data_IF_149726580948
#
_entry.id   IF_149726580948
#
_cell.length_a   1.000
_cell.length_b   1.000
_cell.length_c   1.000
_cell.angle_alpha   90.00
_cell.angle_beta   90.00
_cell.angle_gamma   90.00
#
_symmetry.space_group_name_H-M   'P 1'
#
loop_
_entity.id
_entity.type
_entity.pdbx_description
1 polymer ?
#
# COMPACT_ATOMS: atom_id res chain seq x y z
N UNK A 1 -63.84 -44.39 8.05
CA UNK A 1 -63.09 -43.26 8.57
C UNK A 1 -61.11 -43.10 8.34
N UNK A 2 -61.16 -42.42 7.19
CA UNK A 2 -60.17 -41.93 6.79
C UNK A 2 -59.28 -40.79 7.18
N UNK A 3 -58.25 -41.15 8.30
CA UNK A 3 -57.34 -40.09 8.91
C UNK A 3 -56.69 -39.06 7.92
N UNK A 4 -56.93 -38.35 7.42
CA UNK A 4 -55.91 -37.50 6.97
C UNK A 4 -54.98 -37.06 7.08
N UNK A 5 -53.56 -37.32 7.47
CA UNK A 5 -52.31 -36.71 8.12
C UNK A 5 -52.07 -35.72 7.30
N UNK A 6 -52.09 -34.25 7.54
CA UNK A 6 -51.44 -33.46 6.61
C UNK A 6 -50.51 -33.18 7.11
N UNK A 7 -49.36 -33.06 5.99
CA UNK A 7 -48.01 -32.56 6.51
C UNK A 7 -47.82 -31.54 6.07
N UNK A 8 -47.29 -30.91 7.30
CA UNK A 8 -46.99 -29.02 7.23
C UNK A 8 -45.78 -29.41 6.90
N UNK A 9 -45.47 -28.64 5.59
CA UNK A 9 -43.81 -28.50 5.06
C UNK A 9 -43.34 -27.24 5.53
N UNK A 10 -42.91 -26.97 6.77
CA UNK A 10 -42.38 -25.50 7.20
C UNK A 10 -41.01 -25.10 6.30
N UNK A 11 -40.51 -24.60 6.15
CA UNK A 11 -39.23 -24.24 5.27
C UNK A 11 -38.61 -23.92 5.65
N UNK A 12 -37.26 -24.54 6.24
CA UNK A 12 -35.97 -24.18 6.88
C UNK A 12 -35.78 -22.85 5.48
N UNK A 13 -35.95 -21.72 6.14
CA UNK A 13 -34.64 -20.92 5.68
C UNK A 13 -34.01 -20.91 6.78
N UNK A 14 -32.87 -20.88 5.79
CA UNK A 14 -31.32 -20.97 6.13
C UNK A 14 -30.91 -19.30 5.75
N UNK A 15 -30.82 -19.00 7.21
CA UNK A 15 -30.15 -17.12 7.23
C UNK A 15 -28.85 -17.27 7.80
N UNK A 16 -28.41 -17.30 6.18
CA UNK A 16 -26.94 -17.43 5.85
C UNK A 16 -25.87 -16.13 6.80
N UNK A 17 -25.97 -16.02 8.29
CA UNK A 17 -25.27 -15.11 8.58
C UNK A 17 -24.16 -14.63 7.46
N UNK A 18 -24.54 -13.49 6.62
CA UNK A 18 -23.27 -12.88 6.68
C UNK A 18 -22.63 -12.43 7.86
N UNK A 19 -21.44 -13.26 8.04
CA UNK A 19 -20.26 -12.87 8.95
C UNK A 19 -19.75 -11.39 8.52
N UNK A 20 -20.05 -10.43 9.80
CA UNK A 20 -19.72 -9.24 9.04
C UNK A 20 -18.12 -8.72 9.40
N UNK A 21 -17.16 -9.71 9.27
CA UNK A 21 -15.81 -9.69 9.46
C UNK A 21 -15.59 -8.96 7.91
N UNK A 22 -15.84 -8.05 7.11
CA UNK A 22 -15.40 -7.07 6.09
C UNK A 22 -14.27 -6.68 6.07
N UNK A 23 -13.43 -6.71 6.81
CA UNK A 23 -11.93 -7.17 7.05
C UNK A 23 -11.51 -7.84 8.14
N UNK A 24 -10.19 -8.34 7.84
CA UNK A 24 -9.37 -8.90 8.38
C UNK A 24 -8.97 -8.21 9.49
N UNK A 25 -8.83 -8.20 10.78
CA UNK A 25 -8.40 -8.02 11.77
C UNK A 25 -6.25 -7.90 11.57
N UNK A 26 -6.03 -7.09 11.14
CA UNK A 26 -4.58 -6.79 11.04
C UNK A 26 -3.80 -7.31 11.69
N UNK A 27 -2.89 -7.98 11.58
CA UNK A 27 -2.21 -8.41 12.68
C UNK A 27 -1.09 -7.27 13.03
N UNK A 28 -0.91 -6.83 14.53
CA UNK A 28 -0.19 -5.75 15.20
C UNK A 28 1.20 -5.92 14.10
N UNK A 29 1.78 -6.60 14.13
CA UNK A 29 3.59 -7.31 13.78
C UNK A 29 3.48 -6.68 12.26
N UNK A 30 2.77 -7.06 11.34
CA UNK A 30 2.27 -7.32 9.72
C UNK A 30 2.20 -5.67 9.96
N UNK A 31 1.46 -4.78 10.33
CA UNK A 31 1.34 -3.00 10.45
C UNK A 31 2.58 -2.78 11.01
N UNK A 32 3.58 -3.11 12.09
CA UNK A 32 4.65 -2.89 12.29
C UNK A 32 6.09 -2.92 11.30
N UNK A 33 5.69 -4.03 10.93
CA UNK A 33 6.47 -5.10 9.90
C UNK A 33 6.68 -3.74 8.41
N UNK A 34 5.62 -3.37 8.16
CA UNK A 34 5.12 -2.39 7.56
C UNK A 34 5.63 -1.15 7.55
N UNK A 35 4.96 -0.29 8.14
CA UNK A 35 5.89 0.90 9.36
C UNK A 35 7.31 1.27 9.23
N UNK A 36 7.82 -0.01 9.33
CA UNK A 36 9.66 -0.10 9.40
C UNK A 36 10.02 -0.02 7.91
N UNK A 37 9.33 -0.07 7.15
CA UNK A 37 9.73 -0.28 5.69
C UNK A 37 9.65 1.19 5.28
N UNK A 38 8.16 1.73 5.64
CA UNK A 38 8.50 3.30 5.52
C UNK A 38 9.02 3.76 5.81
N UNK A 39 9.59 3.79 7.32
CA UNK A 39 10.49 4.77 7.92
C UNK A 39 12.18 4.41 7.29
N UNK A 40 12.66 3.18 6.90
CA UNK A 40 13.43 3.01 6.34
C UNK A 40 13.53 3.71 4.95
N UNK A 41 12.47 3.56 3.97
CA UNK A 41 12.28 4.36 2.64
C UNK A 41 12.91 5.80 3.22
N UNK A 42 12.14 6.45 4.05
CA UNK A 42 12.63 7.76 4.42
C UNK A 42 13.90 8.18 4.76
N UNK A 43 14.41 7.49 5.85
CA UNK A 43 15.82 7.21 5.61
C UNK A 43 16.78 7.01 4.67
N UNK A 44 16.09 6.42 3.86
CA UNK A 44 17.38 5.98 2.87
C UNK A 44 17.13 7.57 1.79
N UNK A 45 15.68 7.83 1.24
CA UNK A 45 15.96 9.35 0.78
C UNK A 45 16.73 10.16 1.14
N UNK A 46 16.36 10.42 2.75
CA UNK A 46 17.08 11.74 3.12
C UNK A 46 18.71 11.52 3.26
N UNK A 47 19.22 10.35 3.29
CA UNK A 47 20.26 10.10 2.63
C UNK A 47 20.70 9.97 1.13
N UNK A 48 19.97 10.83 0.37
CA UNK A 48 20.34 10.36 -1.80
C UNK A 48 20.06 8.98 -2.08
N UNK A 49 19.97 7.84 -1.05
CA UNK A 49 19.92 6.87 -1.65
C UNK A 49 18.99 5.88 -1.97
N UNK A 50 18.88 6.23 -3.58
CA UNK A 50 17.55 6.06 -4.22
C UNK A 50 17.53 4.38 -4.03
N UNK A 51 18.13 3.89 -4.42
CA UNK A 51 18.50 2.05 -4.69
C UNK A 51 18.01 1.59 -3.01
N UNK A 52 18.55 1.95 -1.95
CA UNK A 52 18.18 1.55 -0.80
C UNK A 52 16.40 2.11 -0.49
N UNK A 53 16.00 3.13 -1.27
CA UNK A 53 15.00 3.63 -1.22
C UNK A 53 13.52 2.71 -1.90
N UNK A 54 14.18 1.88 -3.15
CA UNK A 54 13.89 0.82 -3.98
C UNK A 54 13.57 -0.53 -3.32
N UNK A 55 14.25 -0.47 -2.40
CA UNK A 55 14.30 -2.01 -1.65
C UNK A 55 13.03 -2.32 -1.05
N UNK A 56 12.40 -0.96 -0.66
CA UNK A 56 10.48 -1.18 -0.33
C UNK A 56 9.89 -1.40 -1.35
N UNK A 57 10.17 -1.74 -2.72
CA UNK A 57 9.41 -2.15 -3.75
C UNK A 57 9.42 -3.70 -3.50
N UNK A 58 8.71 -4.13 -4.14
CA UNK A 58 8.99 -5.85 -5.35
C UNK A 58 9.58 -5.34 -6.48
N UNK A 59 10.95 -6.14 -6.52
CA UNK A 59 12.05 -6.22 -8.14
C UNK A 59 11.41 -6.95 -8.65
N UNK A 60 9.98 -6.63 -8.97
CA UNK A 60 9.48 -7.30 -10.74
C UNK A 60 9.27 -6.13 -11.98
N UNK A 61 8.82 -6.79 -12.40
CA UNK A 61 8.18 -6.61 -14.10
C UNK A 61 6.87 -6.05 -14.07
N UNK A 62 6.33 -6.43 -12.82
CA UNK A 62 4.68 -6.08 -12.51
C UNK A 62 4.69 -4.78 -11.51
N UNK A 63 5.56 -4.61 -10.80
CA UNK A 63 5.31 -3.68 -10.25
C UNK A 63 4.71 -2.20 -10.81
N UNK A 64 3.63 -1.37 -9.92
CA UNK A 64 2.58 -0.36 -10.87
C UNK A 64 3.34 0.73 -10.07
N UNK A 65 3.60 1.85 -10.43
CA UNK A 65 3.89 3.43 -10.33
C UNK A 65 3.23 3.98 -11.00
N UNK A 66 2.51 4.89 -10.46
CA UNK A 66 2.02 5.88 -10.63
C UNK A 66 1.68 7.43 -10.45
N UNK A 67 2.50 8.05 -10.73
CA UNK A 67 2.45 9.19 -10.30
C UNK A 67 1.97 10.55 -11.17
N UNK A 68 2.50 12.08 -11.39
CA UNK A 68 1.90 13.02 -12.25
C UNK A 68 1.46 12.58 -13.45
N UNK A 69 3.46 11.91 -14.19
CA UNK A 69 3.31 11.86 -15.37
C UNK A 69 2.60 10.81 -16.07
N UNK A 70 1.78 10.03 -15.25
CA UNK A 70 1.06 8.47 -15.48
C UNK A 70 1.61 7.33 -14.93
N UNK A 71 1.22 6.16 -14.90
CA UNK A 71 1.50 5.01 -14.85
C UNK A 71 3.36 4.64 -15.56
N UNK A 72 4.31 3.67 -14.73
CA UNK A 72 5.26 3.41 -15.13
C UNK A 72 5.53 2.04 -14.74
N UNK A 73 5.75 0.51 -15.18
CA UNK A 73 5.12 -0.43 -14.93
C UNK A 73 6.96 -1.20 -14.66
N UNK A 74 7.14 -1.68 -13.85
CA UNK A 74 8.79 -2.55 -13.52
C UNK A 74 9.14 -2.17 -12.63
N UNK A 75 10.30 -2.25 -11.80
CA UNK A 75 11.39 -2.14 -11.12
C UNK A 75 12.21 -1.11 -11.64
N UNK A 76 13.00 -1.67 -12.73
CA UNK A 76 14.04 -0.71 -13.40
C UNK A 76 13.36 -0.30 -13.54
N UNK A 77 12.52 0.33 -13.87
CA UNK A 77 11.82 1.75 -15.40
C UNK A 77 11.00 2.75 -13.53
N UNK A 78 10.90 2.43 -12.77
CA UNK A 78 10.64 3.19 -11.57
C UNK A 78 11.77 4.02 -11.22
N UNK A 79 12.44 3.05 -10.70
CA UNK A 79 14.01 3.35 -10.32
C UNK A 79 14.89 4.39 -11.42
N UNK A 80 14.97 4.23 -12.32
CA UNK A 80 15.09 4.75 -13.47
C UNK A 80 14.06 6.26 -13.27
N UNK A 81 13.24 6.21 -13.46
CA UNK A 81 12.16 7.59 -12.90
C UNK A 81 12.55 8.24 -12.00
N UNK A 82 13.06 7.28 -10.65
CA UNK A 82 13.30 7.95 -9.77
C UNK A 82 14.69 9.06 -9.61
N UNK A 83 15.99 8.08 -10.13
CA UNK A 83 17.02 9.12 -10.16
C UNK A 83 16.97 10.37 -11.54
N UNK A 84 15.93 10.09 -12.47
CA UNK A 84 15.76 11.37 -13.44
C UNK A 84 15.33 12.43 -13.14
N UNK A 85 14.14 12.21 -12.01
CA UNK A 85 13.43 13.08 -11.48
C UNK A 85 13.87 13.40 -10.53
N UNK A 86 15.26 13.06 -9.98
CA UNK A 86 15.34 13.64 -8.13
C UNK A 86 17.00 13.17 -8.65
N UNK A 87 17.60 14.11 -9.19
CA UNK A 87 19.29 13.73 -9.66
C UNK A 87 19.92 14.31 -8.94
N UNK A 88 19.79 14.82 -7.64
CA UNK A 88 20.21 15.61 -6.51
C UNK A 88 19.86 15.81 -5.07
N UNK A 89 20.60 15.93 -4.30
CA UNK A 89 19.73 16.02 -2.94
C UNK A 89 19.15 17.57 -2.75
N UNK A 90 19.54 18.21 -3.05
CA UNK A 90 18.49 19.83 -3.16
C UNK A 90 16.85 19.62 -3.71
N UNK A 91 17.10 18.70 -5.30
CA UNK A 91 15.79 18.34 -5.63
C UNK A 91 15.17 17.18 -5.24
N UNK A 92 15.84 16.02 -3.93
CA UNK A 92 15.22 15.41 -3.67
C UNK A 92 13.97 15.61 -2.11
N UNK A 93 15.43 16.61 -1.58
CA UNK A 93 14.92 17.95 -0.48
C UNK A 93 14.93 16.39 1.02
N UNK A 94 14.05 16.95 1.77
CA UNK A 94 14.07 16.02 3.58
C UNK A 94 12.21 15.39 3.32
N UNK A 95 12.20 14.10 3.38
CA UNK A 95 10.87 13.18 3.19
C UNK A 95 10.65 12.86 4.42
N UNK A 96 9.59 13.92 4.77
CA UNK A 96 8.64 13.08 5.82
C UNK A 96 7.15 12.35 5.21
N UNK A 97 7.04 11.05 5.86
CA UNK A 97 5.59 10.44 5.29
C UNK A 97 4.73 10.57 6.73
N UNK A 98 3.45 10.70 6.87
CA UNK A 98 2.42 11.27 7.63
C UNK A 98 1.55 9.70 7.24
N UNK A 99 1.12 8.27 8.07
CA UNK A 99 0.50 7.68 7.42
C UNK A 99 -1.12 7.86 8.03
N UNK A 100 -2.02 7.80 7.35
CA UNK A 100 -3.41 8.02 8.04
C UNK A 100 -4.04 6.94 7.79
N UNK A 101 -3.79 5.78 7.38
CA UNK A 101 -4.27 4.57 7.48
C UNK A 101 -3.46 3.56 6.63
N UNK A 102 -3.64 1.79 7.68
CA UNK A 102 -3.26 0.82 7.07
C UNK A 102 -4.01 -0.52 7.59
N UNK A 103 -4.43 -0.93 6.15
CA UNK A 103 -5.92 -1.83 6.46
C UNK A 103 -5.50 -3.21 5.90
N UNK A 104 -5.46 -4.72 6.58
CA UNK A 104 -5.61 -5.81 5.71
C UNK A 104 -6.83 -6.50 4.65
N UNK A 105 -6.05 -6.79 3.53
CA UNK A 105 -6.95 -7.32 2.84
C UNK A 105 -7.14 -8.46 2.68
N UNK A 106 -6.20 -8.91 2.87
CA UNK A 106 -5.67 -11.04 2.81
C UNK A 106 -4.84 -11.07 4.07
N UNK A 107 -4.24 -12.17 4.38
CA UNK A 107 -2.95 -12.43 5.54
C UNK A 107 -1.57 -12.15 5.06
N UNK A 108 -1.86 -11.64 3.83
CA UNK A 108 -0.65 -11.38 2.70
C UNK A 108 -0.69 -10.24 1.96
N UNK A 109 -1.57 -9.16 2.14
CA UNK A 109 -2.51 -7.99 1.24
C UNK A 109 -2.80 -7.24 2.12
N UNK A 110 -1.75 -5.95 1.94
CA UNK A 110 -2.30 -4.73 2.74
C UNK A 110 -2.51 -3.44 1.68
N UNK A 111 -3.36 -2.39 2.43
CA UNK A 111 -3.41 -1.44 1.87
C UNK A 111 -3.27 -0.22 2.75
N UNK A 112 -2.48 0.75 1.92
CA UNK A 112 -2.11 2.42 2.96
C UNK A 112 -2.06 3.35 2.25
N UNK A 113 -2.38 4.22 2.79
CA UNK A 113 -3.17 5.50 2.72
C UNK A 113 -2.32 6.51 3.49
N UNK A 114 -1.25 7.51 2.34
CA UNK A 114 -0.57 8.58 3.84
C UNK A 114 -0.48 9.35 2.95
N UNK A 115 0.20 10.40 3.18
CA UNK A 115 1.26 11.64 2.91
C UNK A 115 2.17 11.52 2.89
N UNK A 116 2.96 12.57 1.49
CA UNK A 116 3.95 12.98 1.80
C UNK A 116 4.59 14.44 1.86
N UNK A 117 5.57 14.72 2.66
CA UNK A 117 6.22 16.28 2.24
C UNK A 117 7.60 16.21 1.71
N UNK A 118 8.10 16.85 1.10
CA UNK A 118 9.23 17.33 0.77
C UNK A 118 9.80 18.83 1.21
N UNK A 119 10.56 18.54 1.74
CA UNK A 119 10.69 19.63 2.16
C UNK A 119 12.53 20.36 1.67
N UNK A 120 11.85 21.23 1.16
CA UNK A 120 13.62 21.73 -0.71
C UNK A 120 14.13 23.18 -0.28
N UNK A 121 15.13 23.54 -0.51
CA UNK A 121 15.54 25.03 -0.60
C UNK A 121 14.52 25.91 -1.39
N UNK A 122 14.58 24.90 -2.47
CA UNK A 122 13.45 25.82 -3.55
C UNK A 122 11.85 25.94 -2.81
N UNK A 123 11.47 25.20 -3.51
CA UNK A 123 9.59 24.95 -3.14
C UNK A 123 9.72 23.50 -2.99
N UNK A 124 8.83 23.33 -1.38
CA UNK A 124 8.48 22.48 -1.12
C UNK A 124 7.62 21.39 -2.11
N UNK A 125 7.31 20.53 -1.74
CA UNK A 125 6.33 19.42 -2.61
C UNK A 125 5.68 18.88 -1.47
N UNK A 126 4.02 18.28 -1.43
CA UNK A 126 3.64 17.26 -0.96
C UNK A 126 2.73 16.90 -1.66
N UNK A 127 1.75 15.90 -1.36
CA UNK A 127 0.80 15.34 -1.60
C UNK A 127 0.29 14.19 -0.76
N UNK A 128 -0.44 13.35 -1.33
CA UNK A 128 -1.09 12.13 -0.79
C UNK A 128 -0.47 10.65 -2.06
N UNK A 129 -0.41 9.47 -1.22
CA UNK A 129 -0.35 7.87 -2.06
C UNK A 129 -1.12 7.06 -0.90
N UNK A 130 -1.52 6.05 -2.11
CA UNK A 130 -1.95 4.81 -1.59
C UNK A 130 -1.06 3.70 -2.27
N UNK A 131 -0.84 2.79 -1.12
CA UNK A 131 0.08 1.81 -1.38
C UNK A 131 -0.76 0.26 -1.64
N UNK A 132 -0.45 -0.23 -1.88
CA UNK A 132 -0.99 -1.99 -1.77
C UNK A 132 1.01 -2.50 -1.69
N UNK A 133 -0.03 -3.47 -0.50
CA UNK A 133 1.36 -4.32 -0.19
C UNK A 133 1.58 -5.34 -0.23
N UNK A 134 2.36 -6.35 -0.59
CA UNK A 134 2.06 -7.55 -0.57
C UNK A 134 3.13 -8.74 0.09
N UNK A 135 3.02 -9.25 1.09
CA UNK A 135 4.01 -10.45 1.92
C UNK A 135 4.52 -11.39 1.28
N UNK A 136 5.71 -11.10 1.01
CA UNK A 136 6.59 -12.37 0.14
C UNK A 136 8.30 -12.74 1.09
N UNK A 137 7.73 -14.25 1.22
CA UNK A 137 8.85 -14.73 1.85
C UNK A 137 8.78 -14.08 3.65
N UNK A 138 7.75 -13.57 4.00
CA UNK A 138 7.96 -12.94 4.81
C UNK A 138 8.18 -11.42 5.30
N UNK A 139 8.68 -10.89 3.85
CA UNK A 139 8.47 -9.66 3.92
C UNK A 139 8.00 -8.85 3.18
N UNK A 140 7.28 -7.61 3.57
CA UNK A 140 6.56 -6.81 3.16
C UNK A 140 7.00 -6.00 2.53
N UNK A 141 6.18 -6.01 1.14
CA UNK A 141 6.81 -5.38 -0.06
C UNK A 141 5.64 -4.38 -1.15
N UNK A 142 5.88 -3.14 -1.30
CA UNK A 142 4.86 -2.59 -2.26
C UNK A 142 4.83 -3.06 -3.37
N UNK A 143 4.34 -3.70 -3.99
CA UNK A 143 3.28 -3.91 -5.29
C UNK A 143 2.60 -2.75 -6.27
N UNK A 144 2.20 -1.74 -5.90
CA UNK A 144 1.52 -0.56 -6.39
C UNK A 144 1.71 0.18 -5.69
N UNK A 145 2.05 1.59 -6.20
CA UNK A 145 2.13 2.91 -5.37
C UNK A 145 1.05 4.06 -6.80
N UNK A 146 0.47 5.03 -5.73
CA UNK A 146 -0.60 5.96 -6.71
C UNK A 146 -0.01 6.94 -5.48
N UNK A 147 1.16 7.69 -6.74
CA UNK A 147 1.23 9.04 -5.61
C UNK A 147 0.61 10.71 -6.74
N UNK A 148 0.15 11.46 -5.58
CA UNK A 148 -0.73 12.73 -6.37
C UNK A 148 0.42 13.78 -5.99
N UNK A 149 1.18 14.48 -6.57
CA UNK A 149 1.25 15.83 -6.13
C UNK A 149 -0.01 17.29 -5.65
N UNK A 150 0.04 17.90 -4.92
CA UNK A 150 -0.53 18.62 -4.61
C UNK A 150 -0.80 20.14 -5.14
N UNK A 151 0.52 19.91 -5.29
CA UNK A 151 1.45 21.72 -5.85
C UNK A 151 1.69 21.57 -7.48
#
# INVERSE_FOLDING_TARGET
MRNLILFIFIPLISFSQLSNNEFMTFNQKDSLDIMQVMKSQEKAWNNGDIDLFMNGYIKSSQLVFSGKSGPVYGWNETRERYFNNYPNNDVMGQLNFNVSKIQSISSDIAFLIGEYYLKRSTQDSYGHFTLVWKKINGKWLIISDHTTAAN
#
